data_IF_872879640013
#
_entry.id   IF_872879640013
#
_cell.length_a   1.000
_cell.length_b   1.000
_cell.length_c   1.000
_cell.angle_alpha   90.00
_cell.angle_beta   90.00
_cell.angle_gamma   90.00
#
_symmetry.space_group_name_H-M   'P 1'
#
loop_
_entity.id
_entity.type
_entity.pdbx_description
1 polymer ?
#
# COMPACT_ATOMS: atom_id res chain seq x y z
N UNK A 1 -56.18 -23.53 28.89
CA UNK A 1 -55.25 -23.60 27.47
C UNK A 1 -54.08 -24.03 28.21
N UNK A 2 -53.83 -25.58 27.14
CA UNK A 2 -53.47 -26.31 27.13
C UNK A 2 -51.66 -25.68 26.28
N UNK A 3 -50.66 -25.58 27.12
CA UNK A 3 -49.17 -24.89 26.52
C UNK A 3 -48.52 -25.60 25.59
N UNK A 4 -48.18 -25.23 24.17
CA UNK A 4 -47.56 -26.00 23.18
C UNK A 4 -46.06 -26.33 23.40
N UNK A 5 -45.50 -27.42 23.57
CA UNK A 5 -43.85 -27.74 23.80
C UNK A 5 -42.78 -27.40 22.69
N UNK A 6 -41.86 -26.92 23.20
CA UNK A 6 -40.81 -26.25 22.26
C UNK A 6 -40.11 -27.30 21.36
N UNK A 7 -40.19 -27.05 19.97
CA UNK A 7 -39.58 -27.76 18.72
C UNK A 7 -37.91 -27.43 18.70
N UNK A 8 -37.48 -28.32 19.04
CA UNK A 8 -35.72 -28.06 19.11
C UNK A 8 -35.71 -28.97 17.61
N UNK A 9 -34.85 -27.82 17.11
CA UNK A 9 -34.16 -27.94 15.16
C UNK A 9 -33.03 -29.61 15.27
N UNK A 10 -33.01 -30.58 14.44
CA UNK A 10 -32.29 -31.27 14.35
C UNK A 10 -30.83 -30.75 13.10
N UNK A 11 -29.67 -30.78 14.14
CA UNK A 11 -28.65 -31.12 13.85
C UNK A 11 -28.62 -31.80 12.27
N UNK A 12 -28.07 -31.54 11.15
CA UNK A 12 -27.81 -31.75 9.81
C UNK A 12 -26.31 -32.05 9.88
N UNK A 13 -25.50 -33.41 10.69
CA UNK A 13 -24.10 -33.32 10.11
C UNK A 13 -24.23 -33.60 8.97
N UNK A 14 -22.93 -32.71 8.38
CA UNK A 14 -22.39 -32.75 6.95
C UNK A 14 -21.19 -32.95 6.77
N UNK A 15 -21.03 -34.95 6.92
CA UNK A 15 -19.21 -35.31 6.55
C UNK A 15 -19.03 -34.64 5.31
N UNK A 16 -18.48 -34.02 5.65
CA UNK A 16 -17.04 -33.41 4.28
C UNK A 16 -15.70 -34.71 3.82
N UNK A 17 -16.27 -35.03 2.95
CA UNK A 17 -15.17 -36.19 2.37
C UNK A 17 -14.53 -34.91 1.67
N UNK A 18 -13.14 -34.93 2.41
CA UNK A 18 -11.98 -34.55 1.68
C UNK A 18 -11.51 -35.42 0.16
N UNK A 19 -11.59 -34.78 -0.79
CA UNK A 19 -11.43 -35.06 -2.02
C UNK A 19 -10.02 -34.64 -2.50
N UNK A 20 -8.81 -35.80 -2.28
CA UNK A 20 -7.78 -35.53 -2.75
C UNK A 20 -7.51 -34.87 -4.47
N UNK A 21 -7.08 -33.75 -4.34
CA UNK A 21 -6.98 -32.87 -5.69
C UNK A 21 -5.86 -33.66 -6.22
N UNK A 22 -5.76 -34.67 -7.40
CA UNK A 22 -4.54 -35.10 -7.96
C UNK A 22 -4.39 -33.81 -8.82
N UNK A 23 -3.26 -33.89 -8.54
CA UNK A 23 -2.28 -33.03 -9.23
C UNK A 23 -1.83 -32.60 -10.77
N UNK A 24 -2.86 -31.99 -11.13
CA UNK A 24 -2.65 -31.49 -13.06
C UNK A 24 -1.25 -31.17 -12.98
N UNK A 25 -0.72 -31.84 -14.26
CA UNK A 25 0.59 -30.93 -14.57
C UNK A 25 0.65 -29.56 -15.01
N UNK A 26 1.84 -29.10 -14.51
CA UNK A 26 2.27 -27.64 -14.77
C UNK A 26 1.50 -26.93 -15.74
N UNK A 27 0.75 -26.27 -16.13
CA UNK A 27 0.34 -25.49 -16.94
C UNK A 27 1.35 -25.06 -17.77
N UNK A 28 2.35 -25.29 -19.32
CA UNK A 28 2.96 -24.19 -20.01
C UNK A 28 2.91 -22.64 -19.23
N UNK A 29 3.04 -22.09 -18.37
CA UNK A 29 2.69 -20.84 -17.51
C UNK A 29 3.17 -19.87 -18.65
N UNK A 30 2.53 -18.62 -18.17
CA UNK A 30 2.32 -17.33 -18.59
C UNK A 30 3.69 -16.57 -18.08
N UNK A 31 5.02 -16.18 -18.83
CA UNK A 31 6.17 -16.01 -18.61
C UNK A 31 5.65 -13.94 -19.00
N UNK A 32 6.96 -13.34 -18.49
CA UNK A 32 7.10 -12.02 -18.52
C UNK A 32 7.09 -11.39 -19.66
N UNK A 33 7.57 -11.74 -20.92
CA UNK A 33 7.24 -11.75 -22.18
C UNK A 33 6.25 -11.88 -23.16
N UNK A 34 5.65 -13.12 -22.50
CA UNK A 34 4.22 -13.33 -23.29
C UNK A 34 2.64 -12.59 -22.18
N UNK A 35 3.54 -12.49 -20.82
CA UNK A 35 2.22 -10.71 -20.44
C UNK A 35 3.01 -9.64 -21.06
N UNK A 36 3.79 -9.38 -21.34
CA UNK A 36 4.21 -8.03 -21.83
C UNK A 36 3.77 -7.83 -23.33
N UNK A 37 3.35 -8.96 -24.01
CA UNK A 37 2.92 -8.63 -25.54
C UNK A 37 1.76 -8.30 -25.41
N UNK A 38 0.92 -9.41 -24.39
CA UNK A 38 -0.62 -9.09 -24.33
C UNK A 38 -1.05 -7.76 -23.85
N UNK A 39 -0.19 -7.01 -23.17
CA UNK A 39 -0.14 -5.33 -22.78
C UNK A 39 0.06 -4.97 -23.92
N UNK A 40 0.86 -5.21 -24.53
CA UNK A 40 0.89 -4.41 -25.86
C UNK A 40 -0.42 -4.53 -27.09
N UNK A 41 -1.01 -5.50 -27.63
CA UNK A 41 -2.02 -5.83 -27.85
C UNK A 41 -3.14 -5.19 -27.63
N UNK A 42 -3.45 -5.60 -26.15
CA UNK A 42 -4.52 -4.61 -25.00
C UNK A 42 -4.01 -2.74 -25.36
N UNK A 43 -2.93 -2.30 -25.62
CA UNK A 43 -2.98 -1.05 -25.80
C UNK A 43 -3.49 -0.80 -27.15
N UNK A 44 -2.99 -1.47 -28.05
CA UNK A 44 -3.67 -1.34 -29.46
C UNK A 44 -4.66 -1.10 -29.68
N UNK A 45 -5.72 -2.30 -29.13
CA UNK A 45 -6.30 -2.79 -28.93
C UNK A 45 -7.64 -1.43 -28.66
N UNK A 46 -7.08 -0.56 -27.31
CA UNK A 46 -7.46 0.35 -26.85
C UNK A 46 -7.00 1.77 -27.36
N UNK A 47 -6.13 2.00 -28.12
CA UNK A 47 -5.83 3.11 -29.04
C UNK A 47 -5.11 4.27 -27.98
N UNK A 48 -5.59 5.45 -28.41
CA UNK A 48 -5.24 6.59 -27.66
C UNK A 48 -6.41 7.46 -27.24
N UNK A 49 -7.71 6.94 -26.80
CA UNK A 49 -8.63 7.93 -26.59
C UNK A 49 -8.36 8.62 -24.94
N UNK A 50 -8.34 9.09 -24.68
CA UNK A 50 -7.87 9.62 -23.32
C UNK A 50 -9.54 9.71 -22.11
N UNK A 51 -10.56 9.29 -22.86
CA UNK A 51 -12.28 8.88 -22.32
C UNK A 51 -11.81 7.52 -21.91
N UNK A 52 -11.08 6.39 -22.19
CA UNK A 52 -11.28 5.14 -21.74
C UNK A 52 -11.50 4.83 -20.01
N UNK A 53 -11.99 4.28 -19.80
CA UNK A 53 -12.60 3.55 -18.53
C UNK A 53 -11.22 3.34 -17.78
N UNK A 54 -10.95 2.86 -16.25
CA UNK A 54 -9.83 1.72 -15.92
C UNK A 54 -10.78 0.63 -15.39
N UNK A 55 -9.98 -0.37 -16.17
CA UNK A 55 -10.37 -1.69 -16.29
C UNK A 55 -9.54 -2.95 -15.58
N UNK A 56 -10.45 -3.73 -14.93
CA UNK A 56 -10.12 -4.99 -14.55
C UNK A 56 -9.89 -6.51 -15.41
N UNK A 57 -8.51 -6.48 -15.71
CA UNK A 57 -8.23 -7.43 -16.46
C UNK A 57 -8.50 -8.71 -15.82
N UNK A 58 -8.88 -9.82 -16.39
CA UNK A 58 -8.73 -11.05 -16.01
C UNK A 58 -8.82 -12.32 -17.54
N UNK A 59 -7.41 -12.49 -17.60
CA UNK A 59 -6.74 -13.89 -18.44
C UNK A 59 -7.48 -14.96 -18.12
N UNK A 60 -8.22 -15.43 -18.54
CA UNK A 60 -9.22 -16.90 -18.45
C UNK A 60 -8.54 -17.52 -19.98
N UNK A 61 -8.05 -18.82 -19.75
CA UNK A 61 -7.93 -20.24 -20.93
C UNK A 61 -7.16 -21.12 -20.35
N UNK A 62 -7.32 -22.18 -20.87
CA UNK A 62 -6.51 -24.02 -20.56
C UNK A 62 -4.83 -23.35 -20.63
N UNK A 63 -4.68 -24.03 -19.76
CA UNK A 63 -2.77 -23.94 -20.22
C UNK A 63 -2.79 -24.36 -21.62
N UNK A 64 -1.64 -23.79 -22.01
CA UNK A 64 -1.34 -23.38 -23.64
C UNK A 64 -1.72 -23.27 -24.50
N UNK A 65 -2.84 -22.53 -24.52
CA UNK A 65 -3.59 -21.79 -25.26
C UNK A 65 -3.55 -20.54 -25.13
N UNK A 66 -4.02 -19.29 -26.25
CA UNK A 66 -4.07 -18.34 -26.50
C UNK A 66 -5.08 -17.67 -25.06
N UNK A 67 -4.44 -17.01 -24.18
CA UNK A 67 -5.42 -16.84 -23.16
C UNK A 67 -6.07 -15.55 -23.90
N UNK A 68 -7.49 -15.51 -23.22
CA UNK A 68 -8.75 -14.27 -23.94
C UNK A 68 -8.62 -13.39 -22.75
N UNK A 69 -8.57 -11.97 -22.84
CA UNK A 69 -8.57 -10.69 -21.69
C UNK A 69 -10.35 -10.91 -21.57
N UNK A 70 -10.52 -11.32 -20.62
CA UNK A 70 -12.07 -10.62 -20.07
C UNK A 70 -11.55 -9.11 -19.70
N UNK A 71 -12.21 -7.91 -19.79
CA UNK A 71 -12.09 -6.37 -19.81
C UNK A 71 -13.63 -6.39 -18.69
N UNK A 72 -13.01 -6.11 -17.26
CA UNK A 72 -14.43 -5.65 -16.44
C UNK A 72 -13.94 -4.19 -16.29
N UNK A 73 -14.98 -3.11 -16.92
CA UNK A 73 -14.84 -1.20 -16.73
C UNK A 73 -15.37 -1.45 -15.37
N UNK A 74 -14.23 -0.37 -14.99
CA UNK A 74 -14.68 0.17 -13.60
C UNK A 74 -15.63 1.51 -13.50
N UNK A 75 -16.28 1.47 -12.56
CA UNK A 75 -16.91 3.09 -12.84
C UNK A 75 -15.78 4.24 -12.91
N UNK A 76 -16.62 5.74 -13.33
CA UNK A 76 -15.69 6.51 -13.23
C UNK A 76 -15.65 6.68 -11.21
N UNK A 77 -14.20 7.05 -11.23
CA UNK A 77 -13.96 7.62 -9.86
C UNK A 77 -13.44 6.06 -8.81
N UNK A 78 -13.51 4.82 -9.30
CA UNK A 78 -13.32 3.98 -8.20
C UNK A 78 -11.70 3.49 -9.11
N UNK A 79 -10.78 3.74 -7.51
CA UNK A 79 -9.73 3.33 -7.66
C UNK A 79 -9.45 1.74 -7.98
N UNK A 80 -8.31 1.21 -8.87
CA UNK A 80 -8.39 -0.06 -8.93
C UNK A 80 -7.84 -1.14 -8.23
N UNK A 81 -7.24 -0.50 -7.01
CA UNK A 81 -6.86 -1.30 -5.72
C UNK A 81 -8.30 -1.47 -5.28
N UNK A 82 -9.51 -0.21 -4.67
CA UNK A 82 -10.21 -1.15 -4.14
C UNK A 82 -11.56 -2.01 -4.65
N UNK A 83 -11.27 -2.39 -5.38
CA UNK A 83 -12.05 -3.18 -6.69
C UNK A 83 -10.68 -4.60 -6.49
N UNK A 84 -9.63 -4.64 -6.26
CA UNK A 84 -8.67 -6.09 -5.82
C UNK A 84 -8.88 -6.05 -4.19
N UNK A 85 -9.04 -5.20 -3.83
CA UNK A 85 -8.91 -5.72 -2.44
C UNK A 85 -10.02 -6.68 -1.83
N UNK A 86 -9.63 -7.94 -1.33
CA UNK A 86 -10.45 -8.94 -1.09
C UNK A 86 -11.08 -9.68 -1.94
N UNK A 87 -10.89 -9.17 -3.63
CA UNK A 87 -11.15 -10.26 -4.53
C UNK A 87 -10.26 -11.64 -4.55
N UNK A 88 -10.88 -12.28 -4.89
CA UNK A 88 -10.43 -14.12 -5.55
C UNK A 88 -10.55 -14.17 -6.73
N UNK A 89 -9.60 -14.48 -7.47
CA UNK A 89 -9.40 -14.60 -8.71
C UNK A 89 -10.16 -16.38 -8.91
N UNK A 90 -10.82 -16.72 -9.99
CA UNK A 90 -11.19 -17.95 -10.35
C UNK A 90 -9.90 -19.25 -10.35
N UNK A 91 -10.41 -20.22 -10.22
CA UNK A 91 -9.19 -21.27 -10.00
C UNK A 91 -8.64 -21.15 -11.81
N UNK A 92 -9.30 -21.23 -12.91
CA UNK A 92 -8.90 -21.18 -14.17
C UNK A 92 -8.25 -19.38 -14.47
N UNK A 93 -8.45 -18.53 -13.71
CA UNK A 93 -8.14 -17.56 -14.22
C UNK A 93 -6.18 -17.55 -14.17
N UNK A 94 -5.98 -17.72 -15.48
CA UNK A 94 -4.42 -17.46 -15.41
C UNK A 94 -3.70 -16.04 -15.51
N UNK A 95 -3.45 -14.91 -15.30
CA UNK A 95 -3.25 -13.62 -14.91
C UNK A 95 -5.15 -12.73 -14.66
N UNK A 96 -4.01 -11.75 -13.95
CA UNK A 96 -5.01 -10.76 -13.09
C UNK A 96 -3.82 -9.81 -13.33
N UNK A 97 -5.18 -8.23 -13.88
CA UNK A 97 -4.33 -7.29 -13.81
C UNK A 97 -5.40 -5.56 -13.69
N UNK A 98 -4.74 -4.65 -13.79
CA UNK A 98 -5.24 -3.59 -14.35
C UNK A 98 -4.94 -2.62 -15.31
N UNK A 99 -5.72 -1.87 -15.89
CA UNK A 99 -5.82 -0.64 -17.00
C UNK A 99 -5.92 0.61 -16.35
N UNK A 100 -5.13 1.49 -16.00
CA UNK A 100 -5.70 2.82 -15.31
C UNK A 100 -5.04 4.11 -16.18
N UNK A 101 -5.89 4.79 -16.33
CA UNK A 101 -5.30 6.28 -16.98
C UNK A 101 -4.91 7.36 -15.36
N UNK A 102 -3.58 8.24 -16.35
CA UNK A 102 -3.06 8.77 -15.15
C UNK A 102 -2.45 10.12 -15.41
N UNK A 103 -1.93 11.01 -14.48
CA UNK A 103 -1.04 12.04 -15.46
C UNK A 103 0.57 11.46 -14.94
N UNK A 104 1.23 11.86 -15.90
CA UNK A 104 3.10 11.45 -15.71
C UNK A 104 3.55 13.33 -15.76
N UNK A 105 4.63 13.62 -14.77
CA UNK A 105 5.00 14.07 -15.01
C UNK A 105 6.57 13.67 -15.08
N UNK A 106 7.65 14.77 -15.95
CA UNK A 106 9.06 13.89 -16.31
C UNK A 106 9.81 14.65 -15.06
N UNK A 107 10.67 13.93 -14.00
CA UNK A 107 11.25 14.37 -12.91
C UNK A 107 12.39 14.76 -13.68
N UNK A 108 13.06 16.02 -13.33
CA UNK A 108 14.28 16.49 -14.29
C UNK A 108 15.24 15.68 -13.11
N UNK A 109 16.18 14.67 -13.70
CA UNK A 109 17.76 14.17 -12.96
C UNK A 109 18.27 15.48 -12.69
N UNK A 110 18.10 16.65 -12.12
CA UNK A 110 19.61 17.70 -12.02
C UNK A 110 19.42 17.59 -10.20
N UNK A 111 20.45 16.33 -10.16
CA UNK A 111 20.39 15.72 -8.76
C UNK A 111 21.64 16.97 -7.78
N UNK A 112 21.91 17.68 -7.99
CA UNK A 112 22.50 18.83 -7.09
C UNK A 112 21.96 19.61 -6.34
N UNK A 113 20.69 20.29 -6.81
CA UNK A 113 20.21 21.23 -5.75
C UNK A 113 18.54 21.53 -5.18
N UNK A 114 18.52 20.73 -4.20
CA UNK A 114 17.03 20.49 -3.13
C UNK A 114 16.55 21.48 -2.67
N UNK A 115 17.20 22.90 -3.31
CA UNK A 115 16.45 23.91 -2.42
C UNK A 115 15.26 24.53 -3.36
N UNK A 116 14.23 24.12 -3.16
CA UNK A 116 12.71 24.81 -3.89
C UNK A 116 13.15 25.41 -5.31
N UNK A 117 12.96 23.74 -6.38
CA UNK A 117 12.74 23.98 -7.10
C UNK A 117 11.30 24.42 -7.47
N UNK A 118 11.11 25.63 -7.70
CA UNK A 118 10.71 26.78 -8.98
C UNK A 118 9.79 25.65 -9.81
N UNK A 119 8.86 25.58 -10.21
CA UNK A 119 8.69 24.71 -10.91
C UNK A 119 9.00 25.45 -12.22
N UNK A 120 10.10 24.79 -12.62
CA UNK A 120 10.40 25.11 -14.57
C UNK A 120 9.21 24.83 -15.49
N UNK A 121 8.91 25.68 -16.07
CA UNK A 121 7.77 25.35 -17.20
C UNK A 121 7.82 24.26 -17.98
N UNK A 122 9.02 23.57 -17.42
CA UNK A 122 8.91 22.38 -18.37
C UNK A 122 8.36 21.19 -18.75
N UNK A 123 6.75 21.40 -19.62
CA UNK A 123 6.07 20.47 -19.56
C UNK A 123 4.92 20.02 -18.58
N UNK A 124 3.87 20.27 -19.31
CA UNK A 124 2.26 20.07 -18.60
C UNK A 124 2.34 18.42 -18.54
N UNK A 125 1.84 18.05 -17.23
CA UNK A 125 1.32 16.57 -17.06
C UNK A 125 0.73 15.68 -18.43
N UNK A 126 1.07 14.75 -18.79
CA UNK A 126 1.12 14.36 -19.93
C UNK A 126 -0.11 13.56 -19.49
N UNK A 127 -1.19 12.89 -20.33
CA UNK A 127 -1.46 11.79 -19.75
C UNK A 127 -1.36 10.74 -20.43
N UNK A 128 -1.35 9.51 -19.58
CA UNK A 128 -0.45 8.27 -19.47
C UNK A 128 -2.17 6.93 -19.01
N UNK A 129 -1.60 5.99 -19.99
CA UNK A 129 -1.85 4.59 -19.76
C UNK A 129 -1.02 3.69 -19.00
N UNK A 130 -1.66 3.06 -17.93
CA UNK A 130 -0.55 2.25 -16.68
C UNK A 130 -1.20 0.96 -16.74
N UNK A 131 -0.55 -0.06 -17.45
CA UNK A 131 -1.09 -1.59 -17.51
C UNK A 131 -0.14 -2.26 -16.56
N UNK A 132 -0.72 -3.26 -15.95
CA UNK A 132 -0.27 -4.28 -14.98
C UNK A 132 -1.00 -5.55 -14.74
N UNK A 133 0.14 -6.84 -14.98
CA UNK A 133 -0.46 -8.08 -15.15
C UNK A 133 0.44 -8.84 -13.99
N UNK A 134 0.12 -9.25 -13.48
CA UNK A 134 0.43 -10.83 -12.52
C UNK A 134 -0.44 -12.32 -13.09
N UNK A 135 0.31 -13.15 -13.30
CA UNK A 135 0.31 -14.27 -13.79
C UNK A 135 -0.04 -15.36 -12.50
N UNK A 136 -0.47 -16.15 -12.36
CA UNK A 136 -0.69 -17.30 -11.46
C UNK A 136 0.16 -17.78 -11.03
N UNK A 137 1.81 -18.03 -11.99
CA UNK A 137 2.94 -18.33 -12.02
C UNK A 137 3.79 -17.43 -11.11
N UNK A 138 3.38 -16.14 -10.85
CA UNK A 138 4.23 -15.40 -10.14
C UNK A 138 4.90 -14.50 -11.35
N UNK A 139 4.68 -14.47 -12.73
CA UNK A 139 5.51 -13.83 -13.47
C UNK A 139 4.59 -12.37 -13.56
N UNK A 140 5.36 -11.45 -13.75
CA UNK A 140 4.12 -9.97 -13.87
C UNK A 140 4.85 -9.27 -15.15
N UNK A 141 4.07 -8.34 -15.61
CA UNK A 141 4.07 -7.50 -16.67
C UNK A 141 3.63 -5.91 -16.56
N UNK A 142 4.09 -5.15 -16.17
CA UNK A 142 4.12 -3.61 -16.74
C UNK A 142 4.26 -2.63 -17.38
N UNK A 143 3.62 -1.78 -18.09
CA UNK A 143 3.72 -1.21 -19.34
C UNK A 143 2.99 0.43 -18.77
N UNK A 144 3.84 1.61 -19.28
CA UNK A 144 3.61 2.85 -19.51
C UNK A 144 3.05 3.23 -20.82
N UNK A 145 1.86 3.91 -20.93
CA UNK A 145 1.97 3.99 -22.52
C UNK A 145 1.42 5.24 -22.40
N UNK A 146 2.10 6.65 -23.23
CA UNK A 146 1.41 8.19 -23.31
C UNK A 146 0.26 8.08 -24.21
N UNK A 147 -0.92 8.80 -23.96
CA UNK A 147 -2.02 8.77 -24.90
C UNK A 147 -1.15 9.89 -25.82
N UNK A 148 -0.32 10.30 -25.73
CA UNK A 148 0.38 10.97 -27.28
C UNK A 148 0.93 10.17 -28.59
N UNK A 149 0.25 10.08 -29.27
CA UNK A 149 0.38 8.99 -30.60
C UNK A 149 2.20 8.73 -30.44
N UNK A 150 3.05 10.16 -30.44
CA UNK A 150 4.78 10.07 -30.99
C UNK A 150 5.03 9.95 -29.79
N UNK A 151 4.34 9.45 -28.29
CA UNK A 151 5.17 9.29 -27.22
C UNK A 151 5.62 7.48 -27.01
N UNK A 152 6.61 7.01 -26.74
CA UNK A 152 7.29 6.03 -26.74
C UNK A 152 6.51 5.37 -25.26
N UNK A 153 5.76 4.12 -25.82
CA UNK A 153 5.56 3.03 -24.66
C UNK A 153 7.02 2.64 -23.71
N UNK A 154 6.45 2.34 -22.52
CA UNK A 154 7.94 2.21 -21.50
C UNK A 154 7.16 0.70 -20.74
N UNK A 155 8.36 -0.16 -21.24
CA UNK A 155 8.40 -1.11 -19.70
C UNK A 155 7.86 -0.77 -18.58
N UNK A 156 7.61 -0.70 -17.03
CA UNK A 156 7.69 -0.83 -16.05
C UNK A 156 8.38 -1.88 -15.15
N UNK A 157 9.60 -1.30 -14.37
CA UNK A 157 9.30 -3.13 -13.34
C UNK A 157 8.84 -3.15 -12.72
N UNK A 158 8.39 -4.36 -12.90
CA UNK A 158 6.73 -5.46 -12.64
C UNK A 158 7.28 -6.00 -11.45
N UNK A 159 6.35 -6.01 -10.69
CA UNK A 159 6.05 -6.87 -9.05
C UNK A 159 6.48 -6.45 -7.89
N UNK A 160 6.19 -4.76 -7.84
CA UNK A 160 6.08 -4.04 -6.49
C UNK A 160 4.95 -3.04 -6.34
N UNK A 161 4.78 -2.78 -5.31
CA UNK A 161 3.37 -1.85 -4.99
C UNK A 161 2.27 -2.54 -5.12
N UNK A 162 1.03 -1.40 -4.59
CA UNK A 162 0.07 -2.08 -3.77
C UNK A 162 -1.08 -3.22 -4.36
N UNK A 163 -1.04 -2.38 -6.26
CA UNK A 163 -1.52 -3.09 -7.40
C UNK A 163 -0.82 -4.39 -7.48
N UNK A 164 0.07 -4.55 -7.52
CA UNK A 164 1.35 -6.09 -7.71
C UNK A 164 0.96 -7.12 -6.54
N UNK A 165 0.67 -6.19 -5.49
CA UNK A 165 0.69 -7.36 -4.01
C UNK A 165 -1.23 -7.40 -4.50
N UNK A 166 -1.91 -6.89 -4.67
CA UNK A 166 -3.42 -7.50 -4.54
C UNK A 166 -3.66 -7.61 -5.74
N UNK A 167 -2.59 -7.73 -6.94
CA UNK A 167 -3.24 -9.05 -8.23
C UNK A 167 -2.81 -10.40 -7.65
N UNK A 168 -1.63 -10.14 -6.61
CA UNK A 168 -1.12 -11.52 -5.98
C UNK A 168 -1.76 -12.18 -5.73
N UNK A 169 -2.18 -11.96 -4.45
CA UNK A 169 -3.26 -12.31 -3.38
C UNK A 169 -4.41 -12.23 -3.88
N UNK A 170 -5.17 -11.52 -5.18
CA UNK A 170 -6.39 -12.09 -5.70
C UNK A 170 -5.92 -13.80 -6.34
N UNK A 171 -4.78 -14.18 -6.90
CA UNK A 171 -4.18 -15.30 -7.16
C UNK A 171 -4.03 -16.13 -5.73
N UNK A 172 -3.90 -15.78 -5.02
CA UNK A 172 -3.60 -16.55 -3.60
C UNK A 172 -1.96 -16.92 -3.66
N UNK A 173 -1.19 -15.95 -4.19
CA UNK A 173 0.07 -15.77 -4.29
C UNK A 173 0.37 -15.07 -2.99
N UNK A 174 1.97 -15.66 -2.76
CA UNK A 174 2.58 -14.80 -1.64
C UNK A 174 3.04 -13.57 -2.24
N UNK A 175 2.96 -12.43 -1.42
CA UNK A 175 3.71 -11.22 -1.69
C UNK A 175 5.09 -10.59 -1.08
N UNK A 176 5.80 -10.31 -1.62
CA UNK A 176 7.44 -10.06 -1.20
C UNK A 176 7.51 -9.28 0.47
N UNK A 177 8.10 -9.96 0.99
CA UNK A 177 8.27 -9.67 2.20
C UNK A 177 8.30 -8.64 3.06
N UNK A 178 8.49 -7.75 3.89
CA UNK A 178 8.66 -6.22 4.53
C UNK A 178 9.69 -5.90 4.11
N UNK A 179 9.67 -4.34 3.26
CA UNK A 179 10.97 -4.01 3.24
C UNK A 179 11.25 -3.43 4.52
N UNK A 180 10.29 -2.83 5.30
CA UNK A 180 10.47 -1.95 6.08
C UNK A 180 10.77 -2.74 7.42
N UNK A 181 11.77 -2.36 8.70
CA UNK A 181 10.84 -3.06 9.80
C UNK A 181 9.87 -2.51 10.89
N UNK A 182 9.20 -3.66 11.50
CA UNK A 182 8.17 -3.05 12.25
C UNK A 182 8.10 -1.82 13.32
N UNK A 183 9.54 -1.57 13.47
CA UNK A 183 9.61 0.04 14.22
C UNK A 183 9.37 0.77 13.30
N UNK A 184 9.33 1.05 11.85
CA UNK A 184 8.74 2.43 11.22
C UNK A 184 7.27 2.35 11.55
N UNK A 185 6.70 0.93 11.36
CA UNK A 185 4.86 1.16 11.85
C UNK A 185 4.66 2.50 12.84
N UNK A 186 5.65 1.66 13.99
CA UNK A 186 5.34 2.31 15.42
C UNK A 186 5.98 4.36 15.36
N UNK A 187 7.01 4.21 14.49
CA UNK A 187 7.21 5.91 14.75
C UNK A 187 6.23 6.26 13.49
N UNK A 188 5.76 5.90 12.57
CA UNK A 188 4.51 6.20 11.69
C UNK A 188 2.96 6.51 12.26
N UNK A 189 2.87 5.68 13.24
CA UNK A 189 2.04 5.44 14.11
C UNK A 189 1.51 6.88 15.16
N UNK A 190 2.93 6.76 15.45
CA UNK A 190 3.24 8.05 17.11
C UNK A 190 3.45 9.05 15.99
N UNK A 191 3.86 9.69 14.64
CA UNK A 191 3.84 10.73 13.80
C UNK A 191 2.22 10.98 13.66
N UNK A 192 1.42 10.32 13.54
CA UNK A 192 0.08 10.46 12.97
C UNK A 192 -0.60 11.15 14.29
N UNK A 193 -0.47 10.55 15.14
CA UNK A 193 -1.07 10.37 16.56
C UNK A 193 -0.78 12.15 17.16
N UNK A 194 0.84 12.61 17.09
CA UNK A 194 1.32 13.81 17.12
C UNK A 194 0.16 15.11 16.02
N UNK A 195 0.51 14.56 14.72
CA UNK A 195 -0.39 15.61 13.98
C UNK A 195 -1.76 15.83 14.24
N UNK A 196 -2.48 14.79 15.01
CA UNK A 196 -4.25 14.80 15.23
C UNK A 196 -4.03 15.81 16.40
N UNK A 197 -2.76 14.91 17.85
CA UNK A 197 -3.25 16.05 19.41
C UNK A 197 -3.14 17.51 18.93
N UNK A 198 -1.76 18.00 18.17
CA UNK A 198 -1.62 19.13 17.71
C UNK A 198 -2.23 20.21 17.09
N UNK A 199 -2.65 19.10 15.61
CA UNK A 199 -4.12 19.53 15.27
C UNK A 199 -5.05 20.04 16.47
N UNK A 200 -5.49 19.82 16.50
CA UNK A 200 -6.84 19.92 17.92
C UNK A 200 -6.39 20.86 18.77
N UNK A 201 -5.29 20.93 19.27
CA UNK A 201 -4.66 21.96 20.18
C UNK A 201 -3.47 22.61 20.22
N UNK A 202 -3.45 23.47 19.22
CA UNK A 202 -2.54 24.21 18.77
C UNK A 202 -1.17 24.81 19.36
N UNK A 203 -2.06 25.86 20.19
CA UNK A 203 -1.77 26.54 21.60
C UNK A 203 -1.38 25.37 22.44
N UNK A 204 -1.49 24.45 22.82
CA UNK A 204 -1.05 23.24 23.92
C UNK A 204 0.57 23.44 24.46
N UNK A 205 0.03 23.56 25.88
CA UNK A 205 1.84 23.12 26.04
C UNK A 205 2.29 21.60 26.02
N UNK A 206 2.92 21.92 24.62
CA UNK A 206 3.82 20.79 24.01
C UNK A 206 4.90 20.42 24.33
N UNK A 207 5.18 19.89 25.82
CA UNK A 207 6.27 19.11 26.71
C UNK A 207 6.64 17.84 26.06
N UNK A 208 7.67 17.76 25.99
CA UNK A 208 7.89 16.06 26.08
C UNK A 208 7.00 15.16 26.61
N UNK A 209 6.70 15.22 27.67
CA UNK A 209 6.21 13.93 28.71
C UNK A 209 4.66 13.97 27.75
N UNK A 210 4.00 15.35 27.46
CA UNK A 210 2.76 15.14 26.33
C UNK A 210 3.14 14.52 24.93
N UNK A 211 4.08 14.60 24.21
CA UNK A 211 4.58 14.46 23.08
C UNK A 211 4.40 12.78 23.34
N UNK A 212 5.59 12.36 24.07
CA UNK A 212 5.49 10.62 24.65
C UNK A 212 4.58 9.98 24.72
N UNK A 213 3.23 10.87 25.46
CA UNK A 213 1.77 9.82 25.96
C UNK A 213 1.06 9.83 24.18
N UNK A 214 1.51 10.64 22.90
CA UNK A 214 1.22 10.34 21.96
C UNK A 214 1.40 8.96 21.68
N UNK A 215 2.53 8.85 22.09
CA UNK A 215 2.82 7.14 21.45
C UNK A 215 2.07 6.10 21.36
N UNK A 216 2.28 4.71 20.35
CA UNK A 216 1.26 3.60 20.54
C UNK A 216 1.41 2.56 21.98
N UNK A 217 2.74 2.80 21.96
CA UNK A 217 3.74 2.47 23.26
C UNK A 217 3.31 2.42 24.53
N UNK A 218 2.48 1.74 25.39
CA UNK A 218 2.08 2.33 26.28
C UNK A 218 3.39 3.13 27.69
N UNK A 219 4.70 2.52 27.06
CA UNK A 219 5.65 2.29 28.18
C UNK A 219 6.73 3.81 27.70
N UNK A 220 6.17 4.11 26.16
CA UNK A 220 6.81 5.53 26.41
C UNK A 220 6.22 6.79 26.83
N UNK A 221 4.98 7.19 27.48
CA UNK A 221 4.92 7.66 28.35
C UNK A 221 5.76 7.95 29.47
N UNK A 222 6.57 6.97 30.26
CA UNK A 222 7.58 6.67 30.98
C UNK A 222 8.68 7.77 30.71
N UNK A 223 9.15 7.69 29.41
CA UNK A 223 10.28 7.85 28.96
C UNK A 223 10.46 9.08 29.22
N UNK A 224 11.58 9.83 30.05
CA UNK A 224 12.29 10.91 30.84
C UNK A 224 12.75 11.74 29.88
N UNK A 225 13.15 11.54 28.65
CA UNK A 225 13.70 12.52 27.80
C UNK A 225 13.37 11.71 25.90
N UNK A 226 13.54 12.56 24.45
CA UNK A 226 13.67 12.00 23.57
C UNK A 226 14.73 11.06 23.49
N UNK A 227 16.02 10.99 23.90
CA UNK A 227 16.90 9.89 24.06
C UNK A 227 16.38 8.61 24.27
N UNK A 228 15.53 8.80 25.55
CA UNK A 228 14.46 7.16 25.99
C UNK A 228 14.05 6.24 25.49
N UNK A 229 13.47 7.21 24.06
CA UNK A 229 12.22 5.95 23.41
C UNK A 229 12.77 5.63 22.50
N UNK A 230 14.07 5.47 21.85
CA UNK A 230 14.33 4.71 20.71
C UNK A 230 14.80 3.55 21.00
N UNK A 231 15.66 3.14 22.20
CA UNK A 231 15.32 1.79 23.14
C UNK A 231 14.53 1.11 23.33
N UNK A 232 13.04 1.26 23.64
CA UNK A 232 12.20 1.08 24.15
C UNK A 232 11.23 0.59 23.07
N UNK A 233 11.51 1.79 21.46
CA UNK A 233 10.76 1.26 20.12
C UNK A 233 11.28 0.28 19.77
N UNK A 234 13.00 0.19 20.17
CA UNK A 234 13.63 -0.99 19.43
C UNK A 234 13.45 -2.34 20.03
N UNK A 235 12.89 -2.19 21.58
CA UNK A 235 12.91 -3.77 22.02
C UNK A 235 11.23 -4.12 21.70
N UNK A 236 10.14 -3.47 21.63
CA UNK A 236 8.92 -3.91 21.18
C UNK A 236 8.82 -4.06 19.63
N UNK A 237 9.79 -3.43 18.89
CA UNK A 237 9.89 -3.85 17.75
C UNK A 237 10.46 -5.02 17.17
N UNK A 238 12.12 -5.46 18.16
CA UNK A 238 12.69 -6.86 17.93
C UNK A 238 11.39 -8.16 18.34
N UNK A 239 10.48 -7.42 19.53
CA UNK A 239 9.26 -8.89 19.81
C UNK A 239 8.60 -8.51 18.78
N UNK A 240 8.31 -8.14 17.97
CA UNK A 240 7.24 -8.03 17.19
C UNK A 240 7.28 -8.12 15.52
N UNK A 241 6.53 -9.20 14.97
CA UNK A 241 6.74 -9.35 13.78
C UNK A 241 5.32 -8.50 12.59
N UNK A 242 5.40 -8.40 11.59
CA UNK A 242 4.40 -8.07 10.75
C UNK A 242 2.95 -8.22 11.12
N UNK A 243 3.27 -9.64 10.88
CA UNK A 243 1.99 -11.00 10.74
C UNK A 243 0.81 -10.68 11.99
N UNK A 244 1.58 -10.82 13.10
CA UNK A 244 1.62 -9.93 14.89
C UNK A 244 0.89 -8.72 14.69
N UNK A 245 1.14 -7.60 13.83
CA UNK A 245 0.71 -6.20 14.08
C UNK A 245 -0.80 -6.18 13.05
N UNK A 246 -0.40 -7.16 11.88
CA UNK A 246 -1.68 -7.28 10.75
C UNK A 246 -2.73 -8.20 11.84
N UNK A 247 -2.29 -9.29 12.15
CA UNK A 247 -3.47 -9.54 12.90
C UNK A 247 -3.81 -8.92 14.27
N UNK A 248 -3.30 -8.04 15.12
CA UNK A 248 -4.49 -7.06 15.60
C UNK A 248 -5.08 -5.90 15.05
N UNK A 249 -4.55 -5.52 14.13
CA UNK A 249 -5.17 -4.93 12.93
C UNK A 249 -6.54 -5.29 13.06
N UNK A 250 -6.40 -6.52 12.10
CA UNK A 250 -7.87 -7.04 11.82
C UNK A 250 -8.43 -7.54 12.83
N UNK A 251 -8.37 -7.34 13.76
CA UNK A 251 -8.63 -7.79 15.24
C UNK A 251 -9.69 -6.19 15.86
N UNK A 252 -9.47 -5.37 15.28
CA UNK A 252 -10.00 -4.11 15.83
C UNK A 252 -8.69 -3.07 16.05
N UNK A 253 -7.69 -2.76 16.16
CA UNK A 253 -6.82 -2.00 16.44
C UNK A 253 -7.00 -1.21 15.16
N UNK A 254 -6.91 -1.29 13.95
CA UNK A 254 -7.58 -0.52 12.91
C UNK A 254 -6.78 -0.08 11.91
N UNK A 255 -6.90 -0.13 10.63
CA UNK A 255 -6.28 0.62 9.61
C UNK A 255 -7.16 1.11 8.87
N UNK A 256 -6.95 3.18 9.08
CA UNK A 256 -7.67 3.78 8.06
C UNK A 256 -7.92 3.44 6.65
N UNK A 257 -9.22 3.59 6.48
CA UNK A 257 -9.47 3.29 4.75
C UNK A 257 -9.34 1.17 4.52
N UNK A 258 -9.37 0.20 5.47
CA UNK A 258 -9.14 -1.04 5.61
C UNK A 258 -10.33 -1.13 6.50
N UNK A 259 -11.20 -2.14 6.27
CA UNK A 259 -12.10 -3.04 6.86
C UNK A 259 -11.04 -4.33 7.62
N UNK A 260 -11.44 -5.04 8.72
CA UNK A 260 -10.65 -5.76 9.17
C UNK A 260 -10.72 -7.11 8.40
N UNK A 261 -11.38 -7.62 7.37
CA UNK A 261 -11.55 -8.63 6.66
C UNK A 261 -10.50 -8.39 5.45
N UNK A 262 -10.69 -7.38 5.31
CA UNK A 262 -9.67 -6.84 4.18
C UNK A 262 -7.83 -7.03 4.52
N UNK A 263 -7.73 -6.53 6.01
CA UNK A 263 -6.87 -6.94 6.48
C UNK A 263 -6.19 -8.27 6.91
N UNK A 264 -7.79 -8.88 7.03
CA UNK A 264 -6.84 -10.09 7.34
C UNK A 264 -6.77 -11.18 6.05
N UNK A 265 -7.48 -10.48 4.92
CA UNK A 265 -6.46 -11.21 3.37
C UNK A 265 -5.14 -11.34 3.16
N UNK A 266 -4.78 -9.79 3.30
CA UNK A 266 -3.43 -9.36 2.98
C UNK A 266 -2.69 -10.50 3.61
N UNK A 267 -1.21 -10.90 3.15
CA UNK A 267 -0.30 -11.35 3.94
C UNK A 267 1.01 -10.42 4.69
N UNK A 268 1.53 -10.31 5.37
CA UNK A 268 2.75 -9.41 5.82
C UNK A 268 3.32 -8.29 5.35
N UNK A 269 3.96 -8.91 3.88
CA UNK A 269 4.57 -8.10 3.02
C UNK A 269 3.06 -6.94 2.72
N UNK A 270 2.29 -7.74 1.86
CA UNK A 270 1.48 -6.27 1.33
C UNK A 270 0.68 -5.64 2.70
N UNK A 271 0.34 -6.01 3.85
CA UNK A 271 0.05 -5.22 4.51
C UNK A 271 1.28 -4.33 5.24
N UNK A 272 2.32 -4.44 5.16
CA UNK A 272 3.52 -3.61 5.75
C UNK A 272 3.36 -2.23 4.82
N UNK A 273 3.65 -2.32 3.18
CA UNK A 273 3.52 -1.49 2.31
C UNK A 273 2.14 -0.58 2.39
N UNK A 274 0.87 -1.30 2.70
CA UNK A 274 -0.23 -0.52 2.66
C UNK A 274 -0.67 0.61 3.53
N UNK A 275 -0.09 -0.14 5.09
CA UNK A 275 -0.06 0.69 5.96
C UNK A 275 1.14 2.08 6.08
N UNK A 276 2.08 1.69 5.52
CA UNK A 276 3.13 2.93 5.50
C UNK A 276 3.12 3.46 4.50
N UNK A 277 2.36 3.27 3.49
CA UNK A 277 1.97 4.32 2.33
C UNK A 277 0.96 5.49 2.81
N UNK A 278 0.07 4.85 3.57
CA UNK A 278 -0.58 5.81 3.99
C UNK A 278 -0.12 6.78 5.38
N UNK A 279 0.72 6.62 5.72
CA UNK A 279 0.86 7.75 6.80
C UNK A 279 2.25 8.68 6.47
N UNK A 280 2.10 9.60 7.07
CA UNK A 280 3.11 10.79 6.83
C UNK A 280 4.60 10.14 6.96
N UNK A 281 5.28 10.79 6.24
CA UNK A 281 6.52 10.43 6.14
C UNK A 281 7.72 11.35 7.67
N UNK A 282 8.26 11.03 8.61
CA UNK A 282 8.52 11.33 9.79
C UNK A 282 9.18 13.02 9.56
N UNK A 283 9.48 13.49 8.39
CA UNK A 283 10.56 14.40 8.50
C UNK A 283 8.91 15.41 8.05
N UNK A 284 8.67 14.90 7.16
CA UNK A 284 6.99 15.99 6.73
C UNK A 284 6.30 16.49 8.17
N UNK A 285 6.17 15.06 9.27
CA UNK A 285 5.64 15.43 10.13
C UNK A 285 6.41 16.56 11.36
N UNK A 286 7.63 16.78 11.77
CA UNK A 286 8.45 16.92 12.21
C UNK A 286 8.07 18.68 11.45
N UNK A 287 8.10 19.08 10.26
CA UNK A 287 8.02 20.42 9.29
C UNK A 287 6.86 20.46 9.89
N UNK A 288 5.80 20.07 9.97
CA UNK A 288 4.18 20.21 10.69
C UNK A 288 4.36 20.54 11.76
N UNK A 289 4.69 20.56 12.69
CA UNK A 289 4.93 20.20 14.21
C UNK A 289 5.75 21.57 14.47
N UNK A 290 6.87 21.94 13.39
CA UNK A 290 7.54 22.85 13.36
C UNK A 290 6.71 24.31 13.47
N UNK A 291 5.79 24.03 12.34
CA UNK A 291 4.51 25.34 11.70
C UNK A 291 3.50 25.54 13.19
N UNK A 292 3.24 24.13 13.46
CA UNK A 292 1.74 24.33 13.98
C UNK A 292 2.20 24.92 15.79
N UNK A 293 3.68 24.02 16.15
CA UNK A 293 3.53 24.06 17.80
C UNK A 293 5.05 24.86 18.10
N UNK A 294 5.45 24.95 16.86
CA UNK A 294 6.73 25.66 16.92
C UNK A 294 8.38 25.23 16.95
N UNK A 295 9.51 25.32 17.10
CA UNK A 295 10.59 24.73 17.34
C UNK A 295 10.64 23.72 17.99
N UNK A 296 10.50 23.41 19.07
CA UNK A 296 10.84 23.15 20.10
C UNK A 296 10.02 21.83 20.25
N UNK A 297 9.05 21.37 20.87
CA UNK A 297 8.01 20.15 20.04
C UNK A 297 8.56 19.33 19.19
N UNK A 298 8.89 20.27 17.65
CA UNK A 298 9.62 19.35 16.43
C UNK A 298 11.39 19.12 16.72
N UNK A 299 11.71 19.81 17.32
CA UNK A 299 13.53 19.22 18.05
C UNK A 299 13.10 18.23 18.43
N UNK A 300 12.09 18.10 20.11
CA UNK A 300 12.16 17.08 20.62
C UNK A 300 11.60 15.90 19.53
N UNK A 301 10.37 15.88 18.81
CA UNK A 301 10.25 14.42 18.29
C UNK A 301 11.16 14.44 16.84
N UNK A 302 12.05 15.14 16.52
CA UNK A 302 13.03 15.09 15.72
C UNK A 302 14.27 14.19 16.41
N UNK A 303 14.38 14.84 17.33
CA UNK A 303 15.82 14.00 18.25
C UNK A 303 14.99 12.33 18.41
N UNK A 304 14.10 12.29 18.67
CA UNK A 304 13.15 10.69 19.53
C UNK A 304 13.31 10.11 17.96
N UNK A 305 13.29 10.58 16.92
CA UNK A 305 12.81 9.60 15.91
C UNK A 305 14.68 9.49 14.92
N UNK A 306 15.53 9.95 15.19
CA UNK A 306 16.73 10.05 15.04
C UNK A 306 16.81 10.62 13.71
N UNK A 307 16.47 11.89 13.58
CA UNK A 307 16.72 12.45 12.05
C UNK A 307 17.46 13.40 12.59
N UNK A 308 18.51 13.64 11.29
CA UNK A 308 19.33 14.93 11.49
C UNK A 308 18.84 16.16 11.51
N UNK A 309 19.43 16.64 13.20
CA UNK A 309 19.32 18.06 13.49
C UNK A 309 19.13 19.12 12.56
N UNK A 310 17.95 19.40 12.08
CA UNK A 310 18.28 20.17 11.11
C UNK A 310 19.48 21.80 11.56
N UNK A 311 20.68 22.13 11.53
CA UNK A 311 21.45 23.39 12.01
C UNK A 311 20.12 24.04 12.24
N UNK A 312 20.54 24.93 13.09
CA UNK A 312 19.45 25.87 13.37
C UNK A 312 19.63 27.03 12.67
N UNK A 313 19.14 28.61 12.20
CA UNK A 313 19.68 29.35 11.56
C UNK A 313 21.08 29.57 12.27
N UNK A 314 22.46 29.69 11.65
CA UNK A 314 23.18 30.15 12.12
C UNK A 314 23.12 31.45 13.25
N UNK A 315 23.35 31.74 14.27
CA UNK A 315 23.03 32.75 14.76
C UNK A 315 24.13 33.58 14.16
N UNK A 316 24.05 34.35 13.51
CA UNK A 316 25.09 35.15 13.26
C UNK A 316 25.49 35.89 14.24
N UNK A 317 27.27 36.37 14.05
CA UNK A 317 27.71 37.03 14.56
C UNK A 317 27.39 38.37 15.22
N UNK A 318 26.53 38.41 16.55
CA UNK A 318 25.97 39.82 17.01
C UNK A 318 27.37 41.28 17.13
#
# INVERSE_FOLDING_TARGET
MPASPPTRPRSASRTAAARSATSAPPAAGLNPAGLARILEDLDDALGYDADHPSYLIELTGPPGHSARPRLAELPPSVHPLQVLLGHRAPAECAAIGVVALGRATVLSDSGADHRLHTRSAASAPGVVRVAHLVARTGSCAGRLRPLDPAGPSRALTAGTGRIADACSRALRLSTPPPEAPVRAWFDARWCEALVTAVAAHPAGPWSWPALAACHPLPEAAAASSPGALPPLVAEAAASTDWEAVRRRAAAGDGVAGLDGATVAWLDAGSFSRFVLDELPAPTEVVAWLRLLAGPTPAGLVGAALGLPGNPGPARGPG
#
